data_IF_581618796128
#
_entry.id   IF_581618796128
#
_cell.length_a   1.000
_cell.length_b   1.000
_cell.length_c   1.000
_cell.angle_alpha   90.00
_cell.angle_beta   90.00
_cell.angle_gamma   90.00
#
_symmetry.space_group_name_H-M   'P 1'
#
loop_
_entity.id
_entity.type
_entity.pdbx_description
1 polymer ?
#
# COMPACT_ATOMS: atom_id res chain seq x y z
N UNK A 1 16.98 89.38 3.54
CA UNK A 1 17.05 90.37 5.19
C UNK A 1 16.48 88.99 5.69
N UNK A 2 17.18 88.18 6.53
CA UNK A 2 17.32 87.70 7.78
C UNK A 2 15.93 86.48 7.88
N UNK A 3 16.35 85.61 8.07
CA UNK A 3 15.37 84.72 9.73
C UNK A 3 16.61 83.23 9.43
N UNK A 4 16.11 82.79 10.84
CA UNK A 4 17.70 81.92 11.28
C UNK A 4 16.59 80.48 11.91
N UNK A 5 17.26 79.55 11.67
CA UNK A 5 17.18 78.78 12.55
C UNK A 5 16.46 77.72 13.71
N UNK A 6 16.04 76.57 13.37
CA UNK A 6 16.00 75.95 14.05
C UNK A 6 16.04 73.85 14.11
N UNK A 7 16.98 73.31 14.84
CA UNK A 7 16.97 72.25 15.07
C UNK A 7 15.96 71.28 15.38
N UNK A 8 15.46 70.26 14.48
CA UNK A 8 15.46 69.19 15.46
C UNK A 8 15.47 67.71 15.29
N UNK A 9 16.27 66.61 16.23
CA UNK A 9 16.99 65.42 15.81
C UNK A 9 16.01 64.59 15.87
N UNK A 10 15.58 63.31 15.30
CA UNK A 10 15.77 62.30 15.26
C UNK A 10 16.41 60.98 14.82
N UNK A 11 17.07 61.09 15.50
CA UNK A 11 17.83 59.45 15.93
C UNK A 11 17.40 58.43 15.24
N UNK A 12 18.12 57.51 14.85
CA UNK A 12 18.19 55.68 14.80
C UNK A 12 17.86 55.18 13.73
N UNK A 13 18.11 53.81 13.25
CA UNK A 13 19.19 52.80 13.79
C UNK A 13 19.74 51.81 12.69
N UNK A 14 20.95 51.16 12.56
CA UNK A 14 21.81 50.11 11.63
C UNK A 14 20.59 49.15 11.56
N UNK A 15 21.27 48.92 10.15
CA UNK A 15 20.33 47.58 9.31
C UNK A 15 21.82 46.57 8.97
N UNK A 16 21.82 45.61 10.55
CA UNK A 16 22.30 44.08 10.58
C UNK A 16 21.72 43.20 9.55
N UNK A 17 21.69 43.42 8.24
CA UNK A 17 21.11 42.01 7.39
C UNK A 17 21.28 40.90 7.66
N UNK A 18 20.61 40.59 8.78
CA UNK A 18 20.64 38.77 8.12
C UNK A 18 19.91 38.35 7.27
N UNK A 19 20.00 37.11 6.59
CA UNK A 19 19.70 36.49 5.43
C UNK A 19 18.75 35.60 6.49
N UNK A 20 17.18 35.49 5.57
CA UNK A 20 16.48 34.76 6.51
C UNK A 20 16.80 34.04 5.14
N UNK A 21 16.89 33.02 5.61
CA UNK A 21 16.57 31.27 4.71
C UNK A 21 14.94 31.05 4.86
N UNK A 22 13.97 31.68 3.66
CA UNK A 22 12.76 31.36 3.37
C UNK A 22 12.18 30.30 3.11
N UNK A 23 12.17 29.11 4.23
CA UNK A 23 11.65 28.18 3.80
C UNK A 23 9.98 28.40 3.89
N UNK A 24 10.09 28.95 2.30
CA UNK A 24 8.48 28.87 2.28
C UNK A 24 7.62 27.44 2.62
N UNK A 25 6.94 26.83 3.31
CA UNK A 25 6.06 26.14 2.72
C UNK A 25 5.46 25.73 1.68
N UNK A 26 5.59 25.09 0.50
CA UNK A 26 4.97 25.24 -0.46
C UNK A 26 3.46 24.41 -0.23
N UNK A 27 2.40 25.97 -0.19
CA UNK A 27 1.07 25.30 -0.06
C UNK A 27 0.43 25.04 -1.22
N UNK A 28 0.94 24.94 -1.87
CA UNK A 28 0.69 24.24 -3.31
C UNK A 28 0.00 22.83 -3.65
N UNK A 29 -0.09 22.15 -2.60
CA UNK A 29 -0.40 20.54 -2.49
C UNK A 29 -1.37 20.50 -3.17
N UNK A 30 -2.83 20.81 -3.19
CA UNK A 30 -3.59 20.77 -4.06
C UNK A 30 -3.77 21.13 -5.49
N UNK A 31 -2.51 21.51 -5.96
CA UNK A 31 -2.44 22.15 -7.30
C UNK A 31 -2.02 20.53 -8.08
N UNK A 32 -1.23 18.91 -7.00
CA UNK A 32 -0.76 18.39 -7.94
C UNK A 32 -1.79 17.24 -7.16
N UNK A 33 -2.82 17.39 -6.87
CA UNK A 33 -3.44 16.33 -6.18
C UNK A 33 -4.32 15.58 -7.68
N UNK A 34 -4.35 16.15 -8.72
CA UNK A 34 -4.96 15.72 -9.83
C UNK A 34 -3.85 14.76 -11.31
N UNK A 35 -3.10 14.63 -10.61
CA UNK A 35 -1.98 13.66 -11.14
C UNK A 35 -3.06 12.27 -11.44
N UNK A 36 -3.51 12.43 -12.00
CA UNK A 36 -4.17 11.17 -12.61
C UNK A 36 -4.12 10.14 -11.93
N UNK A 37 -5.62 9.48 -11.11
CA UNK A 37 -5.29 7.84 -11.19
C UNK A 37 -6.12 7.20 -12.32
N UNK A 38 -4.94 6.09 -12.59
CA UNK A 38 -4.87 5.62 -13.70
C UNK A 38 -5.41 4.37 -14.15
N UNK A 39 -6.96 4.28 -12.18
CA UNK A 39 -7.60 3.50 -12.10
C UNK A 39 -8.83 3.22 -12.69
N UNK A 40 -9.21 2.24 -13.64
CA UNK A 40 -10.88 2.41 -14.38
C UNK A 40 -11.96 1.32 -13.23
N UNK A 41 -12.79 2.27 -13.08
CA UNK A 41 -14.07 1.94 -12.00
C UNK A 41 -15.12 1.59 -12.63
N UNK A 42 -15.84 0.43 -12.76
CA UNK A 42 -17.01 0.32 -13.24
C UNK A 42 -18.25 0.43 -11.83
N UNK A 43 -18.78 1.59 -12.05
CA UNK A 43 -19.63 1.67 -10.87
C UNK A 43 -21.31 0.54 -10.85
N UNK A 44 -21.79 0.29 -12.12
CA UNK A 44 -22.71 -0.53 -12.42
C UNK A 44 -22.17 -1.73 -11.63
N UNK A 45 -21.17 -2.54 -11.73
CA UNK A 45 -20.75 -4.22 -11.45
C UNK A 45 -20.80 -3.47 -9.73
N UNK A 46 -20.18 -2.45 -9.38
CA UNK A 46 -19.68 -2.08 -7.63
C UNK A 46 -21.33 -2.08 -7.11
N UNK A 47 -22.46 -1.27 -7.79
CA UNK A 47 -23.45 -1.61 -7.56
C UNK A 47 -24.24 -2.47 -7.19
N UNK A 48 -24.42 -3.59 -7.88
CA UNK A 48 -24.40 -4.99 -7.96
C UNK A 48 -23.93 -5.98 -6.82
N UNK A 49 -22.92 -5.73 -6.74
CA UNK A 49 -22.30 -6.12 -5.54
C UNK A 49 -22.73 -5.52 -4.24
N UNK A 50 -22.56 -4.17 -3.79
CA UNK A 50 -23.35 -3.69 -3.02
C UNK A 50 -24.60 -3.64 -2.14
N UNK A 51 -25.61 -3.80 -3.65
CA UNK A 51 -26.79 -4.16 -3.24
C UNK A 51 -26.53 -5.48 -2.99
N UNK A 52 -26.26 -6.51 -2.78
CA UNK A 52 -26.32 -8.32 -2.56
C UNK A 52 -25.59 -7.92 -1.09
N UNK A 53 -24.98 -7.10 -0.97
CA UNK A 53 -23.96 -7.37 0.71
C UNK A 53 -24.63 -6.43 1.46
N UNK A 54 -25.47 -5.25 1.01
CA UNK A 54 -26.51 -4.47 1.79
C UNK A 54 -25.81 -3.18 2.14
N UNK A 55 -24.62 -3.15 1.31
CA UNK A 55 -23.56 -1.90 1.51
C UNK A 55 -24.45 -0.78 1.61
N UNK A 56 -24.17 0.06 2.35
CA UNK A 56 -24.36 1.61 2.06
C UNK A 56 -23.81 2.72 0.79
N UNK A 57 -24.45 3.38 0.42
CA UNK A 57 -23.94 3.99 -0.56
C UNK A 57 -22.59 4.98 -0.56
N UNK A 58 -23.04 5.30 1.24
CA UNK A 58 -22.49 6.34 2.03
C UNK A 58 -20.82 6.04 2.25
N UNK A 59 -20.70 4.62 1.61
CA UNK A 59 -19.38 3.82 2.23
C UNK A 59 -18.15 4.63 1.51
N UNK A 60 -18.40 4.79 -0.10
CA UNK A 60 -18.03 5.68 -1.37
C UNK A 60 -18.33 7.62 -1.68
N UNK A 61 -19.54 7.52 -0.93
CA UNK A 61 -20.01 9.02 -1.10
C UNK A 61 -20.42 9.75 0.59
N UNK A 62 -19.52 9.37 1.19
CA UNK A 62 -18.87 10.14 2.80
C UNK A 62 -19.61 11.53 2.92
N UNK A 63 -19.08 12.68 1.73
CA UNK A 63 -19.53 13.58 1.62
C UNK A 63 -20.83 14.37 0.91
N UNK A 64 -21.17 13.76 0.97
CA UNK A 64 -22.30 14.37 0.25
C UNK A 64 -23.64 15.05 1.34
N UNK A 65 -24.50 15.71 0.98
CA UNK A 65 -25.54 16.28 1.93
C UNK A 65 -26.59 15.24 1.85
N UNK A 66 -27.01 14.65 3.25
CA UNK A 66 -27.86 13.28 3.49
C UNK A 66 -28.79 13.05 2.91
N UNK A 67 -29.97 14.45 2.11
CA UNK A 67 -30.66 14.80 1.87
C UNK A 67 -30.91 14.51 -0.16
N UNK A 68 -29.67 14.15 -0.41
CA UNK A 68 -29.82 13.55 -1.81
C UNK A 68 -29.72 12.03 -2.37
N UNK A 69 -30.83 11.87 -2.36
CA UNK A 69 -31.15 10.41 -2.65
C UNK A 69 -31.37 10.38 -4.54
N UNK A 70 -30.90 11.44 -5.03
CA UNK A 70 -31.20 11.34 -6.60
C UNK A 70 -29.60 10.99 -7.02
N UNK A 71 -29.88 9.56 -7.54
CA UNK A 71 -28.83 8.69 -8.57
C UNK A 71 -28.02 9.70 -9.07
N UNK A 72 -28.58 11.06 -10.17
CA UNK A 72 -28.50 11.86 -11.17
C UNK A 72 -27.48 12.75 -10.34
N UNK A 73 -27.64 12.86 -9.37
CA UNK A 73 -26.53 14.27 -8.52
C UNK A 73 -25.79 13.55 -7.66
N UNK A 74 -26.20 12.54 -7.73
CA UNK A 74 -24.65 11.70 -6.92
C UNK A 74 -23.41 11.33 -7.93
N UNK A 75 -24.35 11.31 -9.04
CA UNK A 75 -23.00 10.74 -10.45
C UNK A 75 -22.05 12.02 -10.49
N UNK A 76 -22.09 13.36 -10.03
CA UNK A 76 -21.82 14.71 -10.38
C UNK A 76 -20.79 14.81 -8.88
N UNK A 77 -20.69 14.41 -8.11
CA UNK A 77 -20.19 14.43 -6.79
C UNK A 77 -18.59 13.82 -6.97
N UNK A 78 -18.48 12.91 -8.22
CA UNK A 78 -17.01 11.98 -7.85
C UNK A 78 -15.67 12.74 -7.84
N UNK A 79 -15.59 13.86 -8.38
CA UNK A 79 -13.86 14.61 -8.38
C UNK A 79 -13.47 15.30 -7.43
N UNK A 80 -13.75 15.35 -6.10
CA UNK A 80 -13.15 16.08 -5.24
C UNK A 80 -13.41 15.31 -3.66
N UNK A 81 -14.41 14.06 -3.59
CA UNK A 81 -14.03 13.80 -2.42
C UNK A 81 -12.95 12.32 -1.85
N UNK A 82 -11.88 12.25 -2.79
CA UNK A 82 -11.57 11.30 -2.78
C UNK A 82 -9.85 10.92 -2.72
N UNK A 83 -9.38 11.57 -1.83
CA UNK A 83 -7.97 11.39 -0.91
C UNK A 83 -8.16 10.42 -0.36
N UNK A 84 -9.32 9.81 -0.02
CA UNK A 84 -8.79 8.52 0.88
C UNK A 84 -9.50 7.40 -0.17
N UNK A 85 -9.54 7.64 -1.57
CA UNK A 85 -9.96 6.55 -2.74
C UNK A 85 -8.97 4.88 -2.09
N UNK A 86 -7.84 5.26 -1.48
CA UNK A 86 -7.37 3.72 -1.32
C UNK A 86 -7.87 3.12 0.00
N UNK A 87 -8.12 4.01 0.73
CA UNK A 87 -9.17 2.62 2.06
C UNK A 87 -10.37 2.27 1.66
N UNK A 88 -10.88 3.41 0.82
CA UNK A 88 -12.31 2.74 0.36
C UNK A 88 -12.04 1.67 -0.39
N UNK A 89 -11.32 1.37 -1.49
CA UNK A 89 -11.16 0.45 -2.41
C UNK A 89 -10.27 -1.04 -1.77
N UNK A 90 -9.47 -0.70 -1.03
CA UNK A 90 -8.59 -1.38 -0.03
C UNK A 90 -9.92 -2.48 1.05
N UNK A 91 -10.41 -1.49 1.59
CA UNK A 91 -11.51 -2.36 2.53
C UNK A 91 -12.06 -3.87 2.35
N UNK A 92 -12.55 -3.81 1.03
CA UNK A 92 -12.62 -4.79 0.12
C UNK A 92 -12.28 -5.75 -0.52
N UNK A 93 -11.11 -4.67 -1.15
CA UNK A 93 -10.34 -5.45 -2.68
C UNK A 93 -8.41 -6.05 -1.67
N UNK A 94 -8.65 -5.54 -0.71
CA UNK A 94 -6.95 -5.83 -0.10
C UNK A 94 -7.28 -6.35 1.20
N UNK A 95 -8.22 -6.17 2.39
CA UNK A 95 -7.92 -6.50 3.91
C UNK A 95 -9.41 -7.71 3.54
N UNK A 96 -10.12 -7.48 3.21
CA UNK A 96 -11.32 -8.89 3.40
C UNK A 96 -11.44 -9.70 2.03
N UNK A 97 -10.80 -9.08 1.03
CA UNK A 97 -10.45 -10.15 0.14
C UNK A 97 -11.47 -10.44 -0.84
N UNK A 98 -12.61 -9.54 -0.36
CA UNK A 98 -14.35 -10.68 -1.30
C UNK A 98 -14.45 -9.92 -2.50
N UNK A 99 -13.15 -9.03 -3.25
CA UNK A 99 -13.64 -8.61 -4.43
C UNK A 99 -12.35 -8.41 -4.77
N UNK A 100 -11.97 -8.59 -6.44
CA UNK A 100 -11.14 -8.64 -7.23
C UNK A 100 -9.60 -7.94 -6.50
N UNK A 101 -8.89 -8.76 -6.09
CA UNK A 101 -7.75 -8.10 -5.26
C UNK A 101 -6.54 -7.76 -5.75
N UNK A 102 -6.00 -8.57 -7.08
CA UNK A 102 -4.81 -8.36 -7.38
C UNK A 102 -4.53 -6.96 -8.02
N UNK A 103 -3.41 -6.64 -7.26
CA UNK A 103 -3.15 -4.91 -7.31
C UNK A 103 -2.82 -4.42 -9.00
N UNK A 104 -2.60 -5.46 -10.02
CA UNK A 104 -2.76 -4.88 -11.14
C UNK A 104 -4.10 -5.04 -11.79
N UNK A 105 -5.39 -5.58 -11.48
CA UNK A 105 -6.26 -4.70 -11.49
C UNK A 105 -6.87 -3.48 -11.39
N UNK A 106 -5.93 -2.72 -10.97
CA UNK A 106 -6.47 -1.35 -10.57
C UNK A 106 -5.14 -0.43 -11.02
N UNK A 107 -3.92 -0.81 -10.42
CA UNK A 107 -2.46 -0.19 -11.01
C UNK A 107 -1.89 -0.72 -11.74
N UNK A 108 -2.06 -0.61 -12.95
CA UNK A 108 -1.79 -0.59 -14.57
C UNK A 108 -0.19 -0.25 -14.10
N UNK A 109 -0.25 0.49 -13.55
CA UNK A 109 1.57 1.25 -13.94
C UNK A 109 2.16 0.26 -12.34
N UNK A 110 2.69 -0.64 -12.55
CA UNK A 110 3.31 -1.57 -11.55
C UNK A 110 4.98 -0.34 -11.12
N UNK A 111 4.69 0.41 -11.46
CA UNK A 111 6.60 1.03 -10.79
C UNK A 111 5.56 2.02 -10.21
N UNK A 112 4.81 2.41 -10.04
CA UNK A 112 3.70 2.72 -8.27
C UNK A 112 3.79 2.56 -7.14
N UNK A 113 3.02 0.91 -7.60
CA UNK A 113 2.86 0.26 -6.02
C UNK A 113 4.51 -0.77 -5.74
N UNK A 114 5.13 -0.81 -6.83
CA UNK A 114 6.69 -1.16 -6.28
C UNK A 114 7.47 -0.83 -5.52
N UNK A 115 7.50 -1.31 -4.39
CA UNK A 115 8.74 -1.03 -3.44
C UNK A 115 10.23 -0.76 -4.33
N UNK A 116 10.82 0.32 -3.70
CA UNK A 116 11.91 1.09 -4.57
C UNK A 116 13.06 -0.50 -4.34
N UNK A 117 13.53 -1.36 -3.58
CA UNK A 117 14.33 -2.53 -3.43
C UNK A 117 13.76 -3.34 -4.64
N UNK A 118 12.54 -3.31 -5.05
CA UNK A 118 12.29 -4.20 -6.25
C UNK A 118 13.04 -3.98 -7.60
N UNK A 119 14.26 -3.57 -7.67
CA UNK A 119 14.71 -3.47 -8.98
C UNK A 119 15.09 -4.47 -9.83
N UNK A 120 16.27 -4.07 -10.74
CA UNK A 120 16.78 -5.58 -11.44
C UNK A 120 17.20 -7.19 -11.05
N UNK A 121 16.69 -7.50 -11.34
CA UNK A 121 17.14 -9.03 -11.17
C UNK A 121 16.31 -9.29 -9.19
N UNK A 122 15.68 -8.84 -8.60
CA UNK A 122 15.19 -8.79 -7.65
C UNK A 122 14.65 -10.31 -7.50
N UNK A 123 13.96 -11.06 -8.39
CA UNK A 123 13.72 -12.01 -8.18
C UNK A 123 14.56 -13.43 -8.15
N UNK A 124 15.90 -13.24 -8.43
CA UNK A 124 17.07 -14.49 -7.56
C UNK A 124 17.61 -13.54 -6.56
N UNK A 125 17.38 -12.81 -5.75
CA UNK A 125 18.28 -11.92 -4.80
C UNK A 125 17.16 -11.34 -3.82
N UNK A 126 16.09 -11.69 -3.94
CA UNK A 126 15.02 -11.65 -2.34
C UNK A 126 15.33 -12.34 -1.57
N UNK A 127 16.18 -13.32 -1.45
CA UNK A 127 16.42 -14.29 0.06
C UNK A 127 16.92 -13.93 0.73
N UNK A 128 17.29 -12.90 0.74
CA UNK A 128 17.84 -11.56 2.02
C UNK A 128 17.05 -11.02 2.80
N UNK A 129 16.33 -10.21 1.88
CA UNK A 129 15.04 -9.33 2.13
C UNK A 129 13.83 -10.35 2.61
N UNK A 130 13.49 -11.89 2.25
CA UNK A 130 12.42 -12.30 3.13
C UNK A 130 12.97 -12.77 3.95
N UNK A 131 14.44 -13.11 4.54
CA UNK A 131 14.69 -13.66 5.58
C UNK A 131 14.60 -12.33 6.66
N UNK A 132 14.69 -11.59 6.15
CA UNK A 132 14.42 -10.06 7.01
C UNK A 132 13.37 -10.05 7.72
N UNK A 133 11.93 -9.90 6.98
CA UNK A 133 11.00 -9.40 7.04
C UNK A 133 10.16 -9.99 5.71
N UNK A 134 9.72 -11.49 5.96
CA UNK A 134 8.63 -12.05 5.24
C UNK A 134 7.19 -11.78 5.17
N UNK A 135 7.00 -11.32 6.18
CA UNK A 135 5.45 -10.30 6.16
C UNK A 135 5.64 -9.10 5.62
N UNK A 136 6.30 -8.48 5.54
CA UNK A 136 6.56 -7.12 4.59
C UNK A 136 5.58 -7.81 2.97
N UNK A 137 6.60 -8.88 2.90
CA UNK A 137 5.85 -8.98 1.39
C UNK A 137 4.56 -9.58 0.99
N UNK A 138 3.98 -9.98 2.24
CA UNK A 138 2.51 -10.15 2.52
C UNK A 138 1.53 -9.17 2.12
N UNK A 139 2.23 -8.12 2.93
CA UNK A 139 1.53 -6.78 2.44
C UNK A 139 0.77 -6.38 1.23
N UNK A 140 1.48 -7.10 -0.14
CA UNK A 140 1.43 -6.98 -1.74
C UNK A 140 1.07 -8.39 -2.02
N UNK A 141 2.01 -9.16 -1.81
CA UNK A 141 1.62 -10.63 -2.36
C UNK A 141 0.77 -11.55 -1.28
N UNK A 142 -0.39 -11.02 -1.38
CA UNK A 142 -1.68 -11.03 -0.97
C UNK A 142 -2.07 -12.78 -0.97
N UNK A 143 -1.56 -13.55 -1.72
CA UNK A 143 -2.16 -14.86 -2.23
C UNK A 143 -0.56 -15.54 -2.18
N UNK A 144 -0.28 -17.27 -1.37
CA UNK A 144 0.63 -17.67 -1.08
C UNK A 144 1.61 -18.18 -2.28
N UNK A 145 0.07 -18.48 -3.20
CA UNK A 145 0.70 -19.51 -4.59
C UNK A 145 1.67 -17.94 -5.12
N UNK A 146 1.79 -16.98 -4.67
CA UNK A 146 3.24 -16.10 -5.30
C UNK A 146 4.76 -16.69 -4.67
N UNK A 147 4.73 -17.47 -3.78
CA UNK A 147 5.93 -18.25 -3.31
C UNK A 147 6.13 -19.53 -3.46
N UNK A 148 4.84 -20.22 -3.34
CA UNK A 148 4.95 -22.00 -3.93
C UNK A 148 5.58 -21.94 -5.68
N UNK A 149 4.89 -20.91 -6.73
CA UNK A 149 4.86 -21.45 -7.47
C UNK A 149 6.43 -21.58 -8.15
N UNK A 150 7.61 -20.72 -7.47
CA UNK A 150 8.93 -20.82 -7.57
C UNK A 150 9.50 -21.70 -6.85
N UNK A 151 9.36 -21.82 -5.31
CA UNK A 151 9.57 -22.48 -4.34
C UNK A 151 9.51 -24.03 -4.49
N UNK A 152 8.28 -24.44 -5.10
CA UNK A 152 8.14 -25.86 -5.18
C UNK A 152 7.77 -26.24 -6.62
N UNK A 153 8.13 -25.26 -7.69
CA UNK A 153 8.89 -25.56 -8.88
C UNK A 153 10.02 -26.61 -8.97
N UNK A 154 9.79 -27.96 -9.21
CA UNK A 154 10.85 -29.07 -9.49
C UNK A 154 11.49 -28.59 -10.90
N UNK A 155 11.37 -28.18 -11.80
CA UNK A 155 11.98 -27.58 -12.77
C UNK A 155 12.56 -26.02 -12.45
N UNK A 156 12.89 -25.23 -11.67
CA UNK A 156 13.74 -24.51 -11.30
C UNK A 156 15.15 -25.23 -10.63
N UNK A 157 16.23 -24.80 -11.17
CA UNK A 157 17.13 -25.37 -10.78
C UNK A 157 17.76 -24.47 -9.96
N UNK A 158 17.80 -25.19 -8.32
CA UNK A 158 18.12 -24.22 -7.41
C UNK A 158 17.86 -25.07 -5.65
N UNK A 159 18.53 -24.95 -4.78
CA UNK A 159 18.46 -25.33 -3.44
C UNK A 159 16.89 -25.05 -3.15
N UNK A 160 15.84 -25.77 -3.17
CA UNK A 160 14.58 -25.52 -3.00
C UNK A 160 14.08 -25.17 -1.79
N UNK A 161 12.78 -24.87 -1.14
CA UNK A 161 12.58 -24.13 0.12
C UNK A 161 13.32 -25.13 1.24
N UNK A 162 13.52 -25.93 0.97
CA UNK A 162 14.23 -27.39 1.98
C UNK A 162 15.77 -27.59 1.37
N UNK A 163 17.29 -27.52 2.45
CA UNK A 163 17.91 -27.61 1.78
C UNK A 163 18.07 -29.49 1.56
N UNK A 164 19.51 -29.85 0.68
CA UNK A 164 19.27 -31.21 1.32
C UNK A 164 19.46 -32.04 1.92
N UNK A 165 18.50 -33.10 2.43
CA UNK A 165 18.73 -33.68 4.17
C UNK A 165 17.55 -33.33 4.94
N UNK A 166 16.84 -32.09 4.17
CA UNK A 166 15.95 -31.58 5.35
C UNK A 166 15.45 -32.66 6.32
N UNK A 167 14.73 -33.58 6.04
CA UNK A 167 14.11 -34.85 6.33
C UNK A 167 14.99 -35.48 8.03
N UNK A 168 16.32 -34.86 7.66
CA UNK A 168 17.12 -35.57 9.11
C UNK A 168 16.67 -34.61 10.07
N UNK A 169 16.94 -33.02 9.74
CA UNK A 169 17.37 -32.48 10.52
C UNK A 169 16.22 -31.39 10.84
N UNK A 170 14.86 -31.18 9.90
CA UNK A 170 13.79 -30.25 10.39
C UNK A 170 13.24 -30.52 11.87
N UNK A 171 14.04 -31.76 12.26
CA UNK A 171 13.64 -31.68 13.76
C UNK A 171 13.66 -30.95 14.85
N UNK A 172 14.55 -29.99 14.10
CA UNK A 172 15.03 -28.78 15.30
C UNK A 172 14.46 -27.55 15.11
N UNK A 173 13.94 -27.01 13.59
CA UNK A 173 13.24 -25.90 13.25
C UNK A 173 11.85 -26.52 13.66
N UNK A 174 11.18 -27.61 13.60
CA UNK A 174 10.09 -27.87 13.93
C UNK A 174 9.63 -27.81 15.77
N UNK A 175 10.72 -28.29 16.36
CA UNK A 175 10.92 -27.38 17.63
C UNK A 175 10.72 -26.10 17.94
N UNK A 176 11.36 -25.45 17.11
CA UNK A 176 11.82 -24.38 17.68
C UNK A 176 10.25 -23.47 17.14
N UNK A 177 9.65 -24.03 16.13
CA UNK A 177 8.78 -23.14 14.79
C UNK A 177 7.66 -23.76 14.44
N UNK A 178 7.04 -24.70 14.62
CA UNK A 178 6.28 -26.04 13.89
C UNK A 178 5.14 -24.82 12.74
N UNK A 179 4.91 -24.01 13.64
CA UNK A 179 3.38 -23.29 12.96
C UNK A 179 4.10 -22.57 11.83
N UNK A 180 5.24 -22.47 11.20
CA UNK A 180 6.04 -22.07 9.70
C UNK A 180 5.76 -23.22 9.01
N UNK A 181 6.03 -24.31 9.31
CA UNK A 181 5.40 -25.28 8.39
C UNK A 181 4.31 -25.09 7.80
N UNK A 182 2.85 -24.86 8.88
CA UNK A 182 1.54 -24.27 8.75
C UNK A 182 1.33 -23.55 7.32
N UNK A 183 2.21 -23.01 7.00
CA UNK A 183 1.77 -21.92 5.77
C UNK A 183 2.05 -22.48 4.33
N UNK A 184 2.75 -23.66 4.17
CA UNK A 184 2.70 -24.50 3.00
C UNK A 184 2.06 -25.67 2.95
N UNK A 185 2.50 -26.91 4.52
CA UNK A 185 1.68 -27.99 4.55
C UNK A 185 0.46 -27.83 5.75
N UNK A 186 -0.35 -28.88 5.06
CA UNK A 186 -0.77 -29.13 6.66
C UNK A 186 -0.52 -29.80 7.92
N UNK A 187 -1.86 -30.30 8.90
CA UNK A 187 -1.41 -31.04 9.48
C UNK A 187 -1.07 -32.22 9.59
N UNK A 188 -1.68 -32.90 8.07
CA UNK A 188 -1.95 -34.22 7.38
C UNK A 188 -0.06 -34.90 7.05
N UNK A 189 0.63 -33.98 7.01
CA UNK A 189 1.76 -33.99 6.40
C UNK A 189 3.17 -34.09 6.83
N UNK A 190 2.42 -34.01 8.59
CA UNK A 190 3.46 -34.56 9.85
C UNK A 190 2.87 -35.71 10.23
N UNK A 191 2.02 -36.25 9.74
CA UNK A 191 0.62 -37.70 10.47
C UNK A 191 1.32 -38.60 9.63
N UNK A 192 1.39 -38.32 8.50
CA UNK A 192 2.43 -39.22 7.33
C UNK A 192 3.80 -39.59 7.85
N UNK A 193 4.37 -39.48 8.28
CA UNK A 193 5.80 -39.83 9.22
C UNK A 193 6.39 -40.19 10.67
N UNK A 194 4.77 -39.24 11.68
CA UNK A 194 4.64 -39.19 12.98
C UNK A 194 3.73 -39.81 13.15
N UNK A 195 2.56 -40.31 12.71
CA UNK A 195 1.70 -41.29 13.17
C UNK A 195 1.81 -42.45 13.71
N UNK A 196 2.91 -42.59 13.51
CA UNK A 196 3.13 -44.35 14.34
C UNK A 196 4.63 -44.00 15.27
N UNK A 197 4.72 -42.98 15.66
CA UNK A 197 6.21 -42.93 16.60
C UNK A 197 5.66 -42.99 17.77
#
# INVERSE_FOLDING_TARGET
MICRIMTFCLLLILSNAVFAIDTKTDNSWWEKRNQKSDVHYPHNAHLDVMKQEGDSCLLCHSYAKFDVVDIKKIKNLTVIANEALKPICHSCHVDEQRAPWRCDVCHTDKERIQPPDHKFDYKNHHNEASRGNEKYCETCHLDVNFCTDCHLRRDTSGPGYHPLGYRTLHGLEARFDSARCGRCHNEFYCSDCHATR
#
